data_IF_601846510477
#
_entry.id   IF_601846510477
#
_cell.length_a   1.000
_cell.length_b   1.000
_cell.length_c   1.000
_cell.angle_alpha   90.00
_cell.angle_beta   90.00
_cell.angle_gamma   90.00
#
_symmetry.space_group_name_H-M   'P 1'
#
loop_
_entity.id
_entity.type
_entity.pdbx_description
1 polymer ?
#
# COMPACT_ATOMS: atom_id res chain seq x y z
N UNK A 1 10.34 1.69 -24.86
CA UNK A 1 10.33 1.52 -23.47
C UNK A 1 10.66 0.18 -23.08
N UNK A 2 12.33 -0.17 -22.77
CA UNK A 2 12.43 -1.02 -22.86
C UNK A 2 11.53 -2.29 -21.72
N UNK A 3 11.41 -3.61 -22.50
CA UNK A 3 10.44 -4.80 -21.53
C UNK A 3 11.70 -4.98 -20.69
N UNK A 4 10.94 -4.08 -19.12
CA UNK A 4 11.41 -4.34 -18.02
C UNK A 4 10.80 -5.96 -17.41
N UNK A 5 11.39 -6.38 -17.15
CA UNK A 5 11.20 -8.18 -16.39
C UNK A 5 11.31 -7.74 -14.96
N UNK A 6 9.72 -7.61 -14.72
CA UNK A 6 10.01 -7.75 -13.05
C UNK A 6 9.53 -9.47 -12.58
N UNK A 7 10.66 -9.24 -11.45
CA UNK A 7 10.52 -10.79 -10.48
C UNK A 7 9.04 -11.10 -9.82
N UNK A 8 8.81 -12.17 -9.53
CA UNK A 8 7.52 -12.54 -9.87
C UNK A 8 7.08 -11.59 -8.07
N UNK A 9 8.17 -12.23 -6.90
CA UNK A 9 8.00 -11.58 -5.48
C UNK A 9 7.72 -9.85 -5.61
N UNK A 10 8.60 -9.52 -6.73
CA UNK A 10 8.50 -7.84 -6.79
C UNK A 10 7.14 -7.27 -7.20
N UNK A 11 6.28 -8.38 -7.97
CA UNK A 11 5.07 -7.86 -8.36
C UNK A 11 4.10 -8.40 -7.59
N UNK A 12 4.47 -9.57 -6.65
CA UNK A 12 3.74 -10.11 -5.00
C UNK A 12 3.39 -9.06 -4.22
N UNK A 13 4.68 -8.15 -3.77
CA UNK A 13 5.21 -6.98 -2.91
C UNK A 13 3.86 -5.87 -3.32
N UNK A 14 4.18 -5.16 -4.61
CA UNK A 14 3.00 -4.25 -5.32
C UNK A 14 1.70 -4.63 -4.96
N UNK A 15 1.80 -5.73 -5.54
CA UNK A 15 -0.18 -6.30 -5.29
C UNK A 15 -0.63 -6.09 -3.66
N UNK A 16 0.45 -6.53 -2.84
CA UNK A 16 0.20 -7.09 -1.24
C UNK A 16 0.05 -4.97 -0.50
N UNK A 17 1.31 -4.33 -1.00
CA UNK A 17 0.78 -2.92 -0.71
C UNK A 17 0.03 -2.16 -1.16
N UNK A 18 -0.80 -2.74 -2.52
CA UNK A 18 -2.05 -2.00 -2.93
C UNK A 18 -2.74 -2.07 -1.93
N UNK A 19 -3.01 -3.60 -1.86
CA UNK A 19 -4.51 -4.39 -0.72
C UNK A 19 -4.04 -3.72 0.96
N UNK A 20 -3.08 -3.48 1.27
CA UNK A 20 -2.67 -2.90 2.37
C UNK A 20 -2.98 -1.50 2.91
N UNK A 21 -2.83 -0.73 1.47
CA UNK A 21 -3.08 0.72 1.13
C UNK A 21 -4.50 0.58 1.25
N UNK A 22 -5.16 0.16 0.52
CA UNK A 22 -6.86 -0.37 0.08
C UNK A 22 -7.33 -0.20 1.31
N UNK A 23 -7.14 -1.56 2.19
CA UNK A 23 -7.50 -2.09 3.83
C UNK A 23 -7.04 -0.76 4.50
N UNK A 24 -6.23 0.12 4.57
CA UNK A 24 -6.11 1.44 5.59
C UNK A 24 -6.51 2.41 5.28
N UNK A 25 -7.29 3.08 3.72
CA UNK A 25 -7.63 3.77 3.24
C UNK A 25 -9.41 3.33 3.68
N UNK A 26 -9.98 2.27 3.36
CA UNK A 26 -11.32 1.95 4.20
C UNK A 26 -11.59 2.01 5.61
N UNK A 27 -9.97 1.61 6.39
CA UNK A 27 -10.41 2.09 7.73
C UNK A 27 -10.21 3.24 7.75
N UNK A 28 -10.16 4.32 7.47
CA UNK A 28 -9.35 5.68 7.55
C UNK A 28 -11.05 6.17 6.96
N UNK A 29 -11.70 5.39 5.82
CA UNK A 29 -13.29 6.06 5.52
C UNK A 29 -14.35 5.83 6.96
N UNK A 30 -13.70 4.91 7.49
CA UNK A 30 -14.68 4.33 8.36
C UNK A 30 -14.81 5.47 9.94
N UNK A 31 -13.30 5.99 9.93
CA UNK A 31 -13.16 6.66 10.96
C UNK A 31 -14.10 8.36 10.74
N UNK A 32 -14.77 8.65 12.45
CA UNK A 32 -15.51 9.53 12.63
C UNK A 32 -14.91 11.09 12.01
N UNK A 33 -15.75 12.14 11.63
CA UNK A 33 -15.22 13.17 11.34
C UNK A 33 -14.22 13.78 12.96
N UNK A 34 -12.97 14.30 12.49
CA UNK A 34 -12.19 14.99 13.56
C UNK A 34 -12.55 15.41 14.56
N UNK A 35 -13.93 16.58 13.79
CA UNK A 35 -14.17 17.44 14.50
C UNK A 35 -15.48 17.13 15.98
N UNK A 36 -16.05 15.85 14.94
CA UNK A 36 -17.03 15.41 15.97
C UNK A 36 -16.55 14.84 17.06
N UNK A 37 -15.26 14.24 17.10
CA UNK A 37 -14.31 13.45 18.14
C UNK A 37 -13.86 14.67 18.69
N UNK A 38 -13.39 15.69 18.40
CA UNK A 38 -12.91 16.62 19.85
C UNK A 38 -13.99 17.19 20.15
N UNK A 39 -15.20 17.37 19.73
CA UNK A 39 -16.34 17.70 20.25
C UNK A 39 -16.99 16.83 21.43
N UNK A 40 -16.76 15.69 21.30
CA UNK A 40 -17.01 14.47 22.55
C UNK A 40 -18.47 13.79 21.75
N UNK A 41 -18.86 14.38 21.06
CA UNK A 41 -20.17 13.74 19.78
C UNK A 41 -20.31 12.42 19.73
N UNK A 42 -18.85 12.02 19.51
CA UNK A 42 -18.44 10.29 18.87
C UNK A 42 -17.36 9.86 19.75
N UNK A 43 -17.77 8.68 19.90
CA UNK A 43 -16.67 7.92 20.92
C UNK A 43 -16.01 6.89 19.74
N UNK A 44 -14.93 6.89 19.48
CA UNK A 44 -13.72 6.18 18.31
C UNK A 44 -13.82 4.82 18.66
N UNK A 45 -14.55 3.89 18.14
CA UNK A 45 -13.85 2.63 18.61
C UNK A 45 -12.54 1.76 18.50
N UNK A 46 -12.51 1.89 19.55
CA UNK A 46 -11.18 1.38 20.48
C UNK A 46 -10.47 0.36 19.18
N UNK A 47 -11.34 -0.41 18.57
CA UNK A 47 -10.94 -2.00 17.58
C UNK A 47 -10.62 -1.31 16.44
N UNK A 48 -11.05 0.07 16.18
CA UNK A 48 -10.81 0.64 15.01
C UNK A 48 -10.04 1.09 14.66
N UNK A 49 -9.30 1.64 16.31
CA UNK A 49 -7.95 2.63 16.04
C UNK A 49 -7.11 1.61 15.80
N UNK A 50 -7.03 0.14 16.99
CA UNK A 50 -6.07 -1.26 16.66
C UNK A 50 -6.04 -1.41 14.90
N UNK A 51 -7.06 -1.54 14.70
CA UNK A 51 -7.11 -1.83 12.81
C UNK A 51 -6.18 -1.07 12.37
N UNK A 52 -6.74 -0.13 12.03
CA UNK A 52 -5.63 0.93 11.60
C UNK A 52 -4.55 1.33 11.63
N UNK A 53 -3.78 0.83 12.99
CA UNK A 53 -2.31 0.91 13.50
C UNK A 53 -1.82 -0.08 12.88
N UNK A 54 -2.59 -1.76 12.66
CA UNK A 54 -1.74 -2.92 12.02
C UNK A 54 -2.07 -2.50 10.42
N UNK A 55 -2.94 -1.82 10.07
CA UNK A 55 -2.95 -2.04 8.82
C UNK A 55 -1.92 -0.97 7.87
N UNK A 56 -1.72 0.19 8.66
CA UNK A 56 -0.37 1.39 8.48
C UNK A 56 0.62 0.57 8.81
N UNK A 57 1.39 -0.56 10.01
CA UNK A 57 2.29 -1.05 10.33
C UNK A 57 2.54 -1.72 8.59
N UNK A 58 1.27 -2.60 8.34
CA UNK A 58 1.77 -3.36 7.42
C UNK A 58 1.90 -2.70 6.15
N UNK A 59 1.53 -2.00 5.70
CA UNK A 59 1.70 -1.08 4.18
C UNK A 59 2.84 -0.24 5.05
N UNK A 60 3.57 0.01 5.82
CA UNK A 60 4.95 0.43 6.26
C UNK A 60 5.90 -0.83 5.91
N UNK A 61 5.84 -1.90 6.60
CA UNK A 61 6.53 -3.36 5.82
C UNK A 61 6.56 -3.64 4.24
N UNK A 62 5.85 -3.36 3.89
CA UNK A 62 5.42 -3.29 2.72
C UNK A 62 6.11 -2.50 1.58
N UNK A 63 6.02 -1.27 1.83
CA UNK A 63 6.76 -0.33 1.33
C UNK A 63 8.13 -0.42 1.46
N UNK A 64 8.68 -0.91 2.71
CA UNK A 64 9.95 -1.34 3.22
C UNK A 64 10.92 -2.11 1.81
N UNK A 65 9.88 -3.24 2.21
CA UNK A 65 10.39 -4.85 1.04
C UNK A 65 10.40 -4.12 -0.22
N UNK A 66 9.01 -3.54 -0.72
CA UNK A 66 9.17 -3.48 -2.37
C UNK A 66 10.63 -2.18 -2.77
N UNK A 67 10.33 -1.38 -1.91
CA UNK A 67 11.84 -0.33 -1.87
C UNK A 67 13.00 -0.78 -1.92
N UNK A 68 12.93 -1.80 -0.99
CA UNK A 68 14.42 -2.53 -0.22
C UNK A 68 14.95 -3.50 -1.33
N UNK A 69 13.98 -3.77 -2.23
CA UNK A 69 14.19 -4.84 -3.33
C UNK A 69 15.55 -4.58 -4.29
N UNK A 70 16.46 -5.77 -4.64
CA UNK A 70 17.61 -5.72 -4.89
C UNK A 70 17.52 -5.68 -6.95
N UNK A 71 16.23 -5.67 -7.16
CA UNK A 71 15.98 -5.13 -8.94
C UNK A 71 16.07 -3.44 -8.79
N UNK A 72 15.93 -2.65 -7.41
CA UNK A 72 15.87 -1.40 -7.62
C UNK A 72 17.36 -0.65 -7.97
N UNK A 73 18.48 -1.45 -7.54
CA UNK A 73 20.25 -0.99 -7.51
C UNK A 73 20.07 -0.98 -8.86
N UNK A 74 20.09 -1.58 -9.47
CA UNK A 74 20.16 -1.93 -10.92
C UNK A 74 19.25 -0.63 -12.44
N UNK A 75 18.06 -0.24 -11.43
CA UNK A 75 17.20 0.70 -12.40
C UNK A 75 17.60 2.30 -12.75
N UNK A 76 18.25 2.44 -13.98
CA UNK A 76 18.19 3.48 -14.22
C UNK A 76 17.38 4.88 -13.73
N UNK A 77 16.15 4.34 -14.18
CA UNK A 77 14.84 5.15 -14.19
C UNK A 77 13.50 4.34 -13.42
N UNK A 78 13.60 4.49 -11.74
CA UNK A 78 12.64 3.79 -10.83
C UNK A 78 12.00 4.61 -10.84
N UNK A 79 11.80 5.77 -11.46
CA UNK A 79 9.89 6.16 -11.40
C UNK A 79 9.48 5.52 -12.76
N UNK A 80 9.39 5.72 -13.51
CA UNK A 80 9.80 4.85 -14.89
C UNK A 80 9.14 3.41 -14.42
N UNK A 81 10.25 2.53 -13.98
CA UNK A 81 10.19 1.20 -13.77
C UNK A 81 8.41 0.64 -12.63
N UNK A 82 8.94 1.62 -11.61
CA UNK A 82 7.17 1.81 -10.30
C UNK A 82 6.49 1.71 -11.32
N UNK A 83 6.03 3.10 -12.33
CA UNK A 83 5.12 2.86 -13.18
C UNK A 83 4.41 1.54 -13.57
N UNK A 84 5.68 1.49 -14.54
CA UNK A 84 4.99 -0.07 -15.19
C UNK A 84 5.18 -1.25 -13.98
N UNK A 85 5.67 -1.61 -13.21
CA UNK A 85 5.33 -2.19 -11.87
C UNK A 85 3.83 -2.43 -11.88
N UNK A 86 2.90 -0.94 -11.44
CA UNK A 86 1.97 -0.98 -10.97
C UNK A 86 0.61 -1.53 -12.20
N UNK A 87 1.63 -1.00 -13.33
CA UNK A 87 0.38 -1.87 -14.15
C UNK A 87 0.51 -3.36 -14.57
N UNK A 88 1.92 -3.73 -14.26
CA UNK A 88 1.16 -4.84 -14.64
C UNK A 88 1.08 -5.86 -12.97
N UNK A 89 1.30 -5.20 -12.00
CA UNK A 89 0.46 -5.84 -10.94
C UNK A 89 -1.06 -6.11 -10.82
N UNK A 90 -1.58 -4.65 -11.56
CA UNK A 90 -3.14 -4.15 -12.04
C UNK A 90 -3.38 -5.48 -12.91
N UNK A 91 -2.80 -5.95 -14.16
CA UNK A 91 -3.26 -6.92 -15.19
C UNK A 91 -3.49 -8.25 -14.67
N UNK A 92 -2.46 -8.68 -13.73
CA UNK A 92 -2.47 -10.13 -13.46
C UNK A 92 -3.67 -9.91 -11.63
N UNK A 93 -4.43 -9.10 -11.39
CA UNK A 93 -5.12 -8.89 -10.55
C UNK A 93 -6.60 -9.44 -11.46
N UNK A 94 -6.46 -9.10 -12.50
CA UNK A 94 -7.92 -9.55 -13.29
C UNK A 94 -8.42 -10.20 -13.79
N UNK A 95 -7.44 -11.58 -13.57
CA UNK A 95 -7.29 -13.26 -14.24
C UNK A 95 -8.13 -13.86 -12.68
#
# INVERSE_FOLDING_TARGET
MADLKFDDDLVELQRAYVRAAEVARDLCDAFPPPTKIAAGEVVVDPALEEQLEVARAERGRLVHALYGHTFWDNVADKFAAHTELQKVAAAQAGE
#
